data_IF_325261892167
#
_entry.id   IF_325261892167
#
_cell.length_a   1.000
_cell.length_b   1.000
_cell.length_c   1.000
_cell.angle_alpha   90.00
_cell.angle_beta   90.00
_cell.angle_gamma   90.00
#
_symmetry.space_group_name_H-M   'P 1'
#
loop_
_entity.id
_entity.type
_entity.pdbx_description
1 polymer ?
#
# COMPACT_ATOMS: atom_id res chain seq x y z
N UNK A 1 -10.07 -8.18 4.30
CA UNK A 1 -9.95 -7.29 5.45
C UNK A 1 -9.24 -7.54 6.73
N UNK A 2 -8.76 -6.56 7.03
CA UNK A 2 -7.58 -7.32 8.12
C UNK A 2 -7.63 -6.50 9.18
N UNK A 3 -7.15 -4.97 9.18
CA UNK A 3 -6.96 -4.15 10.23
C UNK A 3 -8.73 -3.05 10.09
N UNK A 4 -9.16 -3.40 9.58
CA UNK A 4 -10.73 -1.99 9.49
C UNK A 4 -10.09 -1.00 10.00
N UNK A 5 -8.92 -0.35 9.89
CA UNK A 5 -8.87 1.22 10.52
C UNK A 5 -7.59 1.83 9.65
N UNK A 6 -7.84 1.55 8.23
CA UNK A 6 -7.15 2.16 6.68
C UNK A 6 -5.80 2.22 7.41
N UNK A 7 -5.03 0.67 8.01
CA UNK A 7 -3.29 0.76 8.31
C UNK A 7 -3.06 -0.28 7.48
N UNK A 8 -3.60 -1.49 6.89
CA UNK A 8 -3.17 -2.45 6.72
C UNK A 8 -3.20 -2.35 4.77
N UNK A 9 -3.80 -1.45 4.42
CA UNK A 9 -4.03 -1.39 2.62
C UNK A 9 -4.50 -2.51 2.13
N UNK A 10 -5.25 -3.69 2.91
CA UNK A 10 -5.19 -4.73 2.11
C UNK A 10 -6.85 -4.41 1.68
N UNK A 11 -7.63 -4.01 1.99
CA UNK A 11 -8.86 -3.60 1.59
C UNK A 11 -9.13 -3.14 -0.06
N UNK A 12 -8.19 -2.27 -0.29
CA UNK A 12 -8.17 -1.51 -1.52
C UNK A 12 -8.87 -1.80 -2.47
N UNK A 13 -10.29 -1.42 -3.12
CA UNK A 13 -11.01 -1.75 -4.70
C UNK A 13 -11.09 -0.44 -4.76
N UNK A 14 -12.17 -0.53 -6.16
CA UNK A 14 -12.61 0.11 -6.87
C UNK A 14 -13.84 0.11 -6.23
N UNK A 15 -14.76 1.66 -5.85
CA UNK A 15 -15.87 2.10 -5.19
C UNK A 15 -16.55 2.83 -6.01
N UNK A 16 -17.49 2.88 -6.70
CA UNK A 16 -18.51 3.81 -7.67
C UNK A 16 -17.37 3.89 -8.60
N UNK A 17 -16.10 3.18 -9.36
CA UNK A 17 -15.52 3.94 -10.17
C UNK A 17 -13.86 4.47 -9.28
N UNK A 18 -13.71 4.66 -8.21
CA UNK A 18 -12.79 5.29 -7.43
C UNK A 18 -12.14 4.17 -6.61
N UNK A 19 -10.51 4.38 -6.61
CA UNK A 19 -9.52 3.67 -6.06
C UNK A 19 -10.12 4.15 -4.78
N UNK A 20 -10.49 3.32 -3.73
CA UNK A 20 -10.27 3.55 -1.81
C UNK A 20 -10.29 2.29 -0.72
N UNK A 21 -9.76 2.69 0.03
CA UNK A 21 -9.81 2.04 0.93
C UNK A 21 -11.21 1.59 1.34
N UNK A 22 -11.76 0.51 1.34
CA UNK A 22 -12.99 0.02 1.50
C UNK A 22 -13.67 0.08 2.88
N UNK A 23 -12.39 -0.33 3.88
CA UNK A 23 -12.86 -0.09 5.32
C UNK A 23 -13.22 1.31 5.82
N UNK A 24 -12.24 2.49 5.31
CA UNK A 24 -13.30 3.64 5.71
C UNK A 24 -14.14 4.44 4.67
N UNK A 25 -14.73 3.65 3.76
CA UNK A 25 -15.42 3.93 2.83
C UNK A 25 -17.06 4.05 3.63
N UNK A 26 -17.55 5.43 3.93
CA UNK A 26 -19.06 4.95 4.60
C UNK A 26 -20.22 5.07 3.78
N UNK A 27 -20.67 4.52 3.79
CA UNK A 27 -22.49 3.91 3.29
C UNK A 27 -23.27 5.14 2.83
N UNK A 28 -23.55 5.93 3.41
CA UNK A 28 -23.56 7.30 3.82
C UNK A 28 -23.12 8.18 3.11
N UNK A 29 -22.00 8.30 2.56
CA UNK A 29 -21.09 9.15 1.65
C UNK A 29 -21.07 8.65 0.36
N UNK A 30 -21.70 7.56 -0.15
CA UNK A 30 -21.54 7.19 -1.44
C UNK A 30 -22.61 7.22 -2.34
N UNK A 31 -22.82 7.45 -3.41
CA UNK A 31 -23.94 8.02 -4.22
C UNK A 31 -24.03 5.94 -4.85
N UNK A 32 -25.84 6.07 -4.62
CA UNK A 32 -26.59 4.82 -4.42
C UNK A 32 -26.97 4.76 -6.16
N UNK A 33 -27.25 3.42 -6.62
CA UNK A 33 -26.63 1.97 -6.03
C UNK A 33 -24.75 2.01 -6.16
N UNK A 34 -23.80 1.47 -4.66
CA UNK A 34 -22.80 1.30 -4.74
C UNK A 34 -22.35 0.15 -5.78
N UNK A 35 -21.44 0.39 -6.30
CA UNK A 35 -20.53 -1.13 -7.01
C UNK A 35 -19.31 -0.99 -6.60
N UNK A 36 -19.00 -2.04 -6.35
CA UNK A 36 -17.60 -2.79 -5.90
C UNK A 36 -16.96 -3.39 -7.00
N UNK A 37 -16.13 -3.12 -7.51
CA UNK A 37 -15.09 -3.94 -8.39
C UNK A 37 -13.60 -4.12 -7.73
N UNK A 38 -13.18 -5.32 -8.27
CA UNK A 38 -11.62 -5.84 -8.34
C UNK A 38 -10.39 -4.62 -8.13
N UNK A 39 -9.14 -4.62 -7.73
CA UNK A 39 -8.24 -3.42 -8.63
C UNK A 39 -8.09 -4.22 -10.23
N UNK A 40 -7.86 -3.25 -11.20
CA UNK A 40 -8.44 -3.40 -11.98
C UNK A 40 -6.40 -3.81 -13.21
N UNK A 41 -5.93 -3.08 -12.62
CA UNK A 41 -4.20 -2.93 -12.31
C UNK A 41 -3.56 -4.72 -12.27
N UNK A 42 -4.52 -5.77 -11.50
CA UNK A 42 -3.66 -6.62 -10.89
C UNK A 42 -4.74 -8.09 -11.38
N UNK A 43 -3.84 -8.96 -11.46
CA UNK A 43 -4.82 -10.08 -11.91
C UNK A 43 -6.03 -10.42 -10.54
N UNK A 44 -6.84 -10.65 -10.69
CA UNK A 44 -8.21 -10.90 -10.20
C UNK A 44 -7.68 -12.25 -9.86
N UNK A 45 -7.79 -12.76 -8.64
CA UNK A 45 -8.00 -14.29 -7.86
C UNK A 45 -9.88 -15.00 -7.94
N UNK A 46 -10.20 -14.19 -6.85
CA UNK A 46 -11.27 -14.59 -6.90
C UNK A 46 -12.60 -12.82 -6.52
N UNK A 47 -13.28 -12.84 -7.00
CA UNK A 47 -14.01 -11.91 -6.43
C UNK A 47 -13.23 -10.81 -6.38
N UNK A 48 -13.41 -9.96 -5.49
CA UNK A 48 -12.59 -8.29 -4.96
C UNK A 48 -11.03 -8.65 -4.71
N UNK A 49 -11.01 -10.10 -4.56
CA UNK A 49 -9.45 -10.21 -4.22
C UNK A 49 -8.80 -10.06 -5.18
N UNK A 50 -7.75 -9.73 -5.19
CA UNK A 50 -6.68 -9.58 -6.75
C UNK A 50 -5.18 -9.95 -5.64
N UNK A 51 -4.46 -10.06 -7.01
CA UNK A 51 -2.59 -10.91 -6.55
C UNK A 51 -1.68 -9.87 -6.65
N UNK A 52 -0.89 -9.16 -5.43
CA UNK A 52 -0.50 -8.31 -5.09
C UNK A 52 1.18 -8.24 -5.41
N UNK A 53 1.55 -9.95 -6.03
CA UNK A 53 2.78 -10.20 -5.69
C UNK A 53 3.94 -9.15 -6.51
N UNK A 54 3.35 -8.77 -7.53
CA UNK A 54 4.28 -7.52 -8.37
C UNK A 54 4.63 -6.20 -7.49
N UNK A 55 4.00 -6.24 -6.66
CA UNK A 55 4.52 -5.13 -5.55
C UNK A 55 5.87 -5.05 -4.70
N UNK A 56 5.45 -6.27 -4.13
CA UNK A 56 6.86 -7.28 -3.73
C UNK A 56 7.87 -7.50 -4.36
N UNK A 57 7.46 -8.00 -5.45
CA UNK A 57 8.80 -8.59 -6.56
C UNK A 57 9.65 -6.83 -6.70
N UNK A 58 8.42 -6.13 -6.80
CA UNK A 58 9.51 -3.92 -7.19
C UNK A 58 9.78 -4.09 -6.06
N UNK A 59 9.43 -4.22 -4.43
CA UNK A 59 10.21 -4.00 -3.57
C UNK A 59 11.39 -4.26 -3.50
N UNK A 60 11.71 -5.71 -4.00
CA UNK A 60 12.71 -6.69 -3.52
C UNK A 60 13.63 -6.28 -4.72
N UNK A 61 13.53 -5.71 -6.08
CA UNK A 61 14.17 -5.49 -7.42
C UNK A 61 14.68 -4.18 -6.52
N UNK A 62 13.74 -3.18 -6.39
CA UNK A 62 14.79 -2.26 -5.43
C UNK A 62 15.57 -1.97 -4.21
N UNK A 63 15.53 -3.29 -3.97
CA UNK A 63 16.59 -3.46 -2.78
C UNK A 63 16.29 -2.72 -1.34
N UNK A 64 14.34 -2.40 -1.22
CA UNK A 64 13.97 -2.12 -0.23
C UNK A 64 14.14 -2.57 1.46
N UNK A 65 15.11 -2.60 1.47
CA UNK A 65 15.56 -3.41 2.72
C UNK A 65 17.11 -1.65 3.51
N UNK A 66 16.83 -2.27 4.36
CA UNK A 66 18.36 -1.55 4.89
C UNK A 66 19.94 -2.49 4.69
N UNK A 67 20.41 -2.58 4.22
CA UNK A 67 21.63 -3.54 3.60
C UNK A 67 22.51 -3.28 4.89
N UNK A 68 22.53 -5.05 5.73
CA UNK A 68 23.12 -5.07 6.59
C UNK A 68 23.99 -6.46 6.43
N UNK A 69 25.26 -6.15 7.22
CA UNK A 69 26.58 -7.18 6.49
C UNK A 69 26.55 -8.63 8.05
N UNK A 70 25.39 -8.68 8.77
CA UNK A 70 25.25 -9.59 9.77
C UNK A 70 24.40 -9.68 10.47
N UNK A 71 24.39 -9.97 12.12
CA UNK A 71 23.51 -10.09 12.74
C UNK A 71 23.91 -9.56 14.27
N UNK A 72 25.24 -9.67 13.95
CA UNK A 72 25.63 -9.19 15.06
C UNK A 72 25.70 -7.71 15.53
N UNK A 73 25.82 -7.05 17.25
CA UNK A 73 25.91 -5.97 17.35
C UNK A 73 26.78 -5.10 16.77
N UNK A 74 26.37 -4.06 15.67
CA UNK A 74 27.19 -2.92 15.29
C UNK A 74 26.84 -1.90 15.68
N UNK A 75 26.60 -1.94 17.13
CA UNK A 75 26.56 -0.21 18.22
C UNK A 75 25.57 0.82 17.66
N UNK A 76 25.78 1.83 17.91
CA UNK A 76 24.50 2.72 17.81
C UNK A 76 24.63 3.09 16.13
N UNK A 77 23.44 3.44 15.51
CA UNK A 77 23.16 3.31 14.25
C UNK A 77 23.83 5.27 13.62
N UNK A 78 24.04 5.42 12.69
CA UNK A 78 24.26 6.83 12.08
C UNK A 78 23.62 7.84 12.65
N UNK A 79 24.23 9.02 12.94
CA UNK A 79 23.17 10.21 13.52
C UNK A 79 22.83 10.72 11.99
N UNK A 80 21.42 10.54 12.11
CA UNK A 80 20.63 11.50 10.77
C UNK A 80 20.30 12.39 11.02
N UNK A 81 20.41 13.72 10.28
CA UNK A 81 19.51 14.86 10.31
C UNK A 81 18.44 15.14 10.63
N UNK A 82 17.40 15.73 11.75
CA UNK A 82 16.15 15.92 12.10
C UNK A 82 14.94 16.12 10.50
N UNK A 83 15.48 16.65 9.78
CA UNK A 83 15.25 16.96 8.46
C UNK A 83 15.13 15.83 7.56
N UNK A 84 16.50 15.29 7.52
CA UNK A 84 16.17 13.59 6.81
C UNK A 84 15.77 13.15 7.36
N UNK A 85 15.52 12.68 8.56
CA UNK A 85 14.46 11.95 9.74
C UNK A 85 13.18 12.20 8.99
N UNK A 86 12.52 13.20 9.01
CA UNK A 86 10.88 13.79 8.64
C UNK A 86 11.03 13.46 7.08
N UNK A 87 11.81 13.49 6.28
CA UNK A 87 11.32 12.92 5.06
C UNK A 87 11.35 11.73 4.66
N UNK A 88 12.55 10.59 5.19
CA UNK A 88 12.68 9.43 5.37
C UNK A 88 11.19 8.69 6.01
N UNK A 89 10.80 9.23 7.26
CA UNK A 89 9.29 8.78 7.45
C UNK A 89 8.35 8.75 6.97
N UNK A 90 7.84 10.11 6.08
CA UNK A 90 6.87 9.91 5.27
C UNK A 90 7.06 9.40 4.29
N UNK A 91 7.94 8.98 3.40
CA UNK A 91 8.28 7.83 2.63
C UNK A 91 7.91 6.63 3.41
N UNK A 92 7.98 5.86 4.10
CA UNK A 92 7.94 4.77 4.63
C UNK A 92 6.61 4.38 5.51
N UNK A 93 6.11 5.62 5.48
CA UNK A 93 3.80 5.64 5.69
C UNK A 93 3.83 4.48 4.34
N UNK A 94 3.86 4.11 3.52
CA UNK A 94 3.32 3.61 2.41
C UNK A 94 3.41 2.27 3.21
N UNK A 95 1.88 1.91 3.47
CA UNK A 95 1.24 0.47 3.63
C UNK A 95 0.90 -0.50 2.56
N UNK A 96 1.76 -0.51 1.48
CA UNK A 96 1.75 -1.31 0.14
C UNK A 96 0.21 -1.39 -0.20
N UNK A 97 -0.52 -0.42 -0.32
CA UNK A 97 -1.95 -0.77 -0.42
C UNK A 97 -2.35 -0.94 -1.85
N UNK A 98 -1.75 -0.22 -3.16
CA UNK A 98 -1.75 -0.61 -4.56
C UNK A 98 -2.71 0.37 -5.38
N UNK A 99 -2.91 1.74 -4.30
CA UNK A 99 -4.29 2.45 -4.94
C UNK A 99 -3.66 3.26 -5.61
N UNK A 100 -2.28 3.72 -5.31
CA UNK A 100 -1.44 4.89 -6.64
C UNK A 100 -1.23 4.19 -7.85
N UNK A 101 -0.83 2.64 -7.80
CA UNK A 101 -1.49 1.36 -9.00
C UNK A 101 -2.07 1.43 -9.86
N UNK A 102 -3.13 1.58 -9.43
CA UNK A 102 -4.22 1.53 -9.76
C UNK A 102 -5.22 2.64 -9.97
N UNK A 103 -4.53 3.82 -9.32
CA UNK A 103 -5.06 5.50 -10.15
C UNK A 103 -4.12 5.88 -10.86
N UNK A 104 -2.83 5.09 -11.66
CA UNK A 104 -2.05 5.58 -12.41
C UNK A 104 -2.31 5.03 -13.80
N UNK A 105 -2.72 5.99 -14.63
CA UNK A 105 -3.24 5.54 -16.12
C UNK A 105 -2.31 5.25 -16.89
N UNK A 106 -0.68 4.95 -16.86
CA UNK A 106 -0.07 4.70 -17.53
C UNK A 106 1.14 3.19 -16.77
N UNK A 107 0.41 2.59 -15.77
CA UNK A 107 0.94 1.45 -15.40
C UNK A 107 -0.01 0.07 -16.06
#
# INVERSE_FOLDING_TARGET
CNCLEEVCGTCTMVINGKTRQSCSALIDKLMQPITLQPLSKFPVVRDLAVDRSRMFEALKRVKAWVPMDGYHDLGPGDKILPDHQGVAYKLSECMTCGCCVEACPQY
#
